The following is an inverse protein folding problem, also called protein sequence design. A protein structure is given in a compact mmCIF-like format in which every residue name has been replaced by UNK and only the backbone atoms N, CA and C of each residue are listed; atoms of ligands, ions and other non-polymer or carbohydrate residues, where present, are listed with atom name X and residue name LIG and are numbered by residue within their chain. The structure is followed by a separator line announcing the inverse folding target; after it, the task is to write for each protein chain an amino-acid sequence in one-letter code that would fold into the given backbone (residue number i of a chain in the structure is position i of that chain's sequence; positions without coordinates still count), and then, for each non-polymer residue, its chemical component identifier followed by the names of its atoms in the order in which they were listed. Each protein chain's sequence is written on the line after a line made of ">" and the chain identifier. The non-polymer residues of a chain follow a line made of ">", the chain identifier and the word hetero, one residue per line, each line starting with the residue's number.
data_IF_825083326371
#
_entry.id   IF_825083326371
#
_cell.length_a   1.000
_cell.length_b   1.000
_cell.length_c   1.000
_cell.angle_alpha   90.00
_cell.angle_beta   90.00
_cell.angle_gamma   90.00
#
_symmetry.space_group_name_H-M   'P 1'
#
loop_
_entity.id
_entity.type
_entity.pdbx_description
1 polymer ?
#
# COMPACT_ATOMS: atom_id res chain seq x y z
N UNK A 1 11.33 19.85 -5.14
CA UNK A 1 10.43 19.73 -4.14
C UNK A 1 10.15 21.55 -3.60
N UNK A 2 11.16 22.00 -3.24
CA UNK A 2 10.98 23.43 -2.64
C UNK A 2 9.89 24.17 -3.26
N UNK A 3 9.19 24.31 -4.29
CA UNK A 3 8.49 25.11 -4.85
C UNK A 3 7.20 24.49 -4.33
N UNK A 4 6.99 23.27 -4.02
CA UNK A 4 5.72 22.58 -3.08
C UNK A 4 5.56 22.77 -1.83
N UNK A 5 6.80 22.66 -1.11
CA UNK A 5 6.85 22.69 0.12
C UNK A 5 7.75 24.06 1.56
N UNK A 6 7.84 24.74 0.39
CA UNK A 6 8.48 26.15 0.87
C UNK A 6 7.41 27.08 2.32
N UNK A 7 5.94 26.95 1.67
CA UNK A 7 4.88 27.06 3.12
C UNK A 7 5.08 26.21 4.15
N UNK A 8 5.88 25.28 4.15
CA UNK A 8 5.80 24.16 5.40
C UNK A 8 6.92 24.29 6.34
N UNK A 9 6.39 25.43 7.48
CA UNK A 9 7.96 25.65 7.80
C UNK A 9 7.33 25.45 9.80
N UNK A 10 6.91 24.85 9.80
CA UNK A 10 6.77 23.35 11.15
C UNK A 10 5.76 22.45 10.71
N UNK A 11 6.40 21.24 11.59
CA UNK A 11 5.27 19.96 11.07
C UNK A 11 4.21 20.02 11.37
N UNK A 12 2.88 20.36 10.43
CA UNK A 12 1.78 20.32 10.92
C UNK A 12 1.08 19.40 11.90
N UNK A 13 1.76 18.21 12.36
CA UNK A 13 1.21 16.75 13.21
C UNK A 13 1.60 17.76 14.95
N UNK A 14 2.46 18.34 14.82
CA UNK A 14 2.83 19.74 16.15
C UNK A 14 1.07 20.09 17.13
N UNK A 15 0.26 20.63 15.27
CA UNK A 15 -0.96 21.48 16.38
C UNK A 15 -1.80 20.91 15.82
N UNK A 16 -2.01 19.02 16.13
CA UNK A 16 -3.35 17.92 16.09
C UNK A 16 -2.88 17.34 17.39
N UNK A 17 -4.02 17.46 17.90
CA UNK A 17 -4.89 16.96 19.00
C UNK A 17 -4.86 15.24 18.92
N UNK A 18 -3.56 14.31 18.86
CA UNK A 18 -4.01 12.70 17.78
C UNK A 18 -4.74 11.98 18.75
N UNK A 19 -5.56 12.35 20.20
CA UNK A 19 -7.02 11.10 20.90
C UNK A 19 -7.76 12.20 19.90
N UNK A 20 -8.10 13.24 18.77
CA UNK A 20 -9.30 14.01 18.24
C UNK A 20 -9.00 13.05 17.43
N UNK A 21 -9.64 11.85 17.12
CA UNK A 21 -10.10 11.01 15.98
C UNK A 21 -10.66 12.21 14.75
N UNK A 22 -11.65 13.27 15.19
CA UNK A 22 -12.02 14.01 13.91
C UNK A 22 -10.92 14.54 13.42
N UNK A 23 -10.26 15.79 14.50
CA UNK A 23 -9.04 16.13 14.41
C UNK A 23 -7.77 15.15 13.23
N UNK A 24 -7.41 14.67 13.60
CA UNK A 24 -6.99 13.64 12.66
C UNK A 24 -7.50 13.06 11.29
N UNK A 25 -8.63 12.92 11.33
CA UNK A 25 -9.62 12.55 10.02
C UNK A 25 -9.53 13.82 9.27
N UNK A 26 -9.76 14.89 9.78
CA UNK A 26 -9.48 16.39 8.75
C UNK A 26 -8.31 16.67 8.28
N UNK A 27 -7.39 15.86 8.91
CA UNK A 27 -5.90 16.05 8.70
C UNK A 27 -5.32 15.49 7.12
N UNK A 28 -6.36 14.23 7.42
CA UNK A 28 -5.74 13.17 6.04
C UNK A 28 -6.40 13.75 5.21
N UNK A 29 -7.39 14.65 4.67
CA UNK A 29 -8.25 15.67 3.73
C UNK A 29 -7.51 16.88 3.47
N UNK A 30 -6.89 17.53 3.88
CA UNK A 30 -5.91 18.66 4.22
C UNK A 30 -4.95 18.79 3.34
N UNK A 31 -4.87 19.25 1.89
CA UNK A 31 -3.50 19.39 1.12
C UNK A 31 -2.73 20.49 1.86
N UNK A 32 -1.45 20.03 2.38
CA UNK A 32 -0.06 20.76 2.69
C UNK A 32 0.19 21.38 1.38
N UNK A 33 -0.25 20.67 0.09
CA UNK A 33 0.84 21.68 -1.04
C UNK A 33 -0.01 21.35 -2.37
N UNK A 34 0.01 22.46 -3.14
CA UNK A 34 -1.00 22.17 -4.52
C UNK A 34 -0.60 21.65 -5.51
N UNK A 35 -1.78 20.96 -6.15
CA UNK A 35 -1.14 19.97 -7.34
C UNK A 35 -0.27 20.48 -8.03
N UNK A 36 0.40 19.15 -8.27
CA UNK A 36 1.53 19.53 -9.47
C UNK A 36 1.21 19.73 -11.15
N UNK A 37 1.92 20.10 -11.98
CA UNK A 37 1.67 20.45 -12.85
C UNK A 37 2.03 19.40 -13.49
N UNK A 38 1.41 18.65 -15.13
CA UNK A 38 1.66 17.12 -15.51
C UNK A 38 3.09 17.12 -15.87
N UNK A 39 3.86 18.47 -16.06
CA UNK A 39 5.60 18.33 -16.45
C UNK A 39 6.21 18.14 -15.08
N UNK A 40 5.66 18.53 -13.63
CA UNK A 40 6.77 18.16 -12.59
C UNK A 40 6.38 16.62 -11.92
N UNK A 41 5.16 16.44 -12.26
CA UNK A 41 4.83 14.78 -12.31
C UNK A 41 5.76 13.65 -13.07
N UNK A 42 5.75 14.17 -14.16
CA UNK A 42 6.33 13.44 -15.25
C UNK A 42 7.85 13.37 -15.04
N UNK A 43 8.36 14.22 -14.96
CA UNK A 43 9.69 14.68 -13.94
C UNK A 43 10.15 14.03 -12.84
N UNK A 44 9.25 14.11 -11.80
CA UNK A 44 9.61 13.06 -10.64
C UNK A 44 9.03 11.62 -10.83
N UNK A 45 8.39 11.25 -11.92
CA UNK A 45 8.11 10.02 -12.35
C UNK A 45 9.13 9.73 -13.30
N UNK A 46 9.95 9.71 -13.51
CA UNK A 46 11.69 9.69 -14.28
C UNK A 46 12.64 9.10 -13.36
N UNK A 47 12.62 9.83 -12.32
CA UNK A 47 13.03 10.15 -10.80
C UNK A 47 12.57 8.69 -9.96
N UNK A 48 11.49 8.76 -9.51
CA UNK A 48 11.02 8.18 -8.85
C UNK A 48 9.69 7.91 -8.72
N UNK A 49 8.68 7.17 -8.61
CA UNK A 49 7.57 6.42 -8.86
C UNK A 49 7.21 6.98 -8.04
N UNK A 50 7.87 6.56 -6.78
CA UNK A 50 7.11 6.87 -5.62
C UNK A 50 6.78 8.37 -5.32
N UNK A 51 7.90 8.92 -5.67
CA UNK A 51 7.94 10.47 -5.26
C UNK A 51 6.39 10.95 -6.29
N UNK A 52 6.52 10.84 -7.36
CA UNK A 52 5.28 11.25 -8.20
C UNK A 52 4.25 10.73 -7.56
N UNK A 53 3.90 9.27 -7.17
CA UNK A 53 2.71 9.21 -6.42
C UNK A 53 2.64 9.70 -5.22
N UNK A 54 3.45 10.55 -4.29
CA UNK A 54 2.88 11.00 -2.96
C UNK A 54 2.84 12.68 -3.59
N UNK A 55 3.32 13.21 -4.32
CA UNK A 55 3.24 14.36 -4.53
C UNK A 55 2.40 14.78 -5.33
N UNK A 56 1.47 14.15 -5.72
CA UNK A 56 -0.12 13.71 -6.55
C UNK A 56 -0.73 13.54 -5.19
N UNK A 57 -0.69 12.45 -5.09
CA UNK A 57 -1.91 11.73 -3.87
C UNK A 57 -1.86 12.25 -2.64
N UNK A 58 -1.05 12.75 -1.83
CA UNK A 58 -0.52 13.34 -0.88
C UNK A 58 -0.95 12.23 0.35
N UNK A 59 -1.41 12.81 1.21
CA UNK A 59 -2.35 11.69 2.52
C UNK A 59 -3.19 11.11 1.95
N UNK A 60 -3.46 10.27 1.02
CA UNK A 60 -4.52 9.60 0.58
C UNK A 60 -4.00 8.09 0.51
N UNK A 61 -4.74 7.08 1.06
CA UNK A 61 -4.99 5.90 1.73
C UNK A 61 -3.72 5.18 0.23
N UNK A 62 -3.05 4.88 0.09
CA UNK A 62 -1.67 4.44 -0.75
C UNK A 62 -2.70 2.63 -0.51
N UNK A 63 -2.48 1.76 0.26
CA UNK A 63 -3.41 0.46 0.65
C UNK A 63 -3.53 -0.12 1.99
N UNK A 64 -4.78 -0.85 1.86
CA UNK A 64 -5.07 -1.25 3.15
C UNK A 64 -4.71 -3.25 2.53
N UNK A 65 -4.48 -3.70 3.83
CA UNK A 65 -4.17 -4.70 3.79
C UNK A 65 -5.01 -5.81 4.71
N UNK A 66 -5.50 -6.91 3.96
CA UNK A 66 -6.19 -8.08 4.23
C UNK A 66 -5.31 -9.31 5.30
N UNK A 67 -5.77 -9.44 6.38
CA UNK A 67 -5.52 -10.97 6.83
C UNK A 67 -5.72 -11.92 6.35
N UNK A 68 -5.28 -13.03 5.64
CA UNK A 68 -5.78 -13.69 4.65
C UNK A 68 -6.01 -14.87 5.88
N UNK A 69 -4.95 -14.91 6.91
CA UNK A 69 -5.23 -16.15 8.07
C UNK A 69 -6.43 -16.26 8.76
N UNK A 70 -7.41 -14.90 8.51
CA UNK A 70 -8.57 -14.96 9.20
C UNK A 70 -9.66 -15.46 8.62
N UNK A 71 -9.13 -14.96 7.41
CA UNK A 71 -10.61 -15.83 6.79
C UNK A 71 -11.16 -16.85 7.42
N UNK A 72 -12.30 -16.82 6.67
CA UNK A 72 -12.77 -18.44 6.76
C UNK A 72 -12.27 -19.43 5.73
N UNK A 73 -11.91 -20.83 5.78
CA UNK A 73 -11.73 -22.20 4.89
C UNK A 73 -12.62 -21.54 4.00
N UNK A 74 -12.33 -21.85 2.74
CA UNK A 74 -11.01 -22.03 2.26
C UNK A 74 -9.93 -21.17 2.00
N UNK A 75 -9.99 -19.47 2.02
CA UNK A 75 -9.62 -18.66 1.80
C UNK A 75 -8.21 -18.27 2.84
N UNK A 76 -8.29 -19.06 3.63
CA UNK A 76 -7.22 -18.46 4.71
C UNK A 76 -5.98 -18.93 4.53
N UNK A 77 -5.27 -19.17 3.28
CA UNK A 77 -4.05 -19.27 2.52
C UNK A 77 -4.22 -17.98 1.16
N UNK A 78 -2.79 -17.49 1.26
CA UNK A 78 -2.75 -16.75 0.14
C UNK A 78 -2.78 -17.33 -1.54
N UNK A 79 -2.40 -19.15 -1.11
CA UNK A 79 -2.28 -19.21 -2.89
C UNK A 79 -3.87 -19.61 -2.79
N UNK A 80 -4.64 -19.96 -2.16
CA UNK A 80 -6.30 -20.51 -2.41
C UNK A 80 -7.19 -19.09 -2.85
N UNK A 81 -6.77 -18.06 -1.88
CA UNK A 81 -6.96 -16.56 -1.85
C UNK A 81 -6.65 -15.66 -2.86
N UNK A 82 -5.26 -15.84 -3.68
CA UNK A 82 -4.54 -15.29 -5.10
C UNK A 82 -5.53 -16.26 -6.11
N UNK A 83 -5.39 -17.36 -6.21
CA UNK A 83 -6.32 -18.24 -7.04
C UNK A 83 -7.89 -17.76 -7.34
N UNK A 84 -8.14 -17.12 -5.62
CA UNK A 84 -9.66 -16.70 -6.15
C UNK A 84 -10.02 -15.03 -6.65
N UNK A 85 -8.75 -14.28 -6.08
CA UNK A 85 -9.15 -13.34 -6.85
C UNK A 85 -8.29 -13.26 -8.42
N UNK A 86 -7.67 -13.98 -9.11
CA UNK A 86 -7.48 -13.85 -9.93
C UNK A 86 -8.72 -14.52 -11.16
N UNK A 87 -9.63 -15.75 -10.63
CA UNK A 87 -10.89 -15.91 -10.89
C UNK A 87 -12.07 -15.04 -10.60
N UNK A 88 -11.60 -13.65 -10.40
CA UNK A 88 -12.50 -12.33 -10.57
C UNK A 88 -11.87 -11.52 -11.31
N UNK A 89 -10.99 -11.90 -12.09
CA UNK A 89 -10.27 -11.13 -13.10
C UNK A 89 -9.13 -10.05 -12.55
N UNK A 90 -8.76 -9.99 -11.02
CA UNK A 90 -8.05 -9.41 -10.19
C UNK A 90 -6.27 -9.34 -10.51
N UNK A 91 -5.99 -8.17 -11.32
CA UNK A 91 -4.59 -8.84 -11.39
C UNK A 91 -3.56 -8.65 -10.56
N UNK A 92 -2.58 -9.66 -9.32
CA UNK A 92 -1.88 -9.57 -9.15
C UNK A 92 -0.53 -9.10 -9.33
N UNK A 93 0.33 -8.33 -8.13
CA UNK A 93 1.88 -7.64 -8.40
C UNK A 93 2.65 -8.66 -8.72
N UNK A 94 3.10 -8.99 -9.65
CA UNK A 94 4.05 -10.46 -9.86
C UNK A 94 5.98 -9.80 -10.32
N UNK A 95 6.44 -8.84 -9.66
CA UNK A 95 7.41 -8.15 -9.12
C UNK A 95 7.99 -8.71 -7.47
N UNK A 96 9.43 -9.82 -7.87
CA UNK A 96 9.52 -10.96 -6.92
C UNK A 96 8.77 -12.29 -6.55
N UNK A 97 7.99 -12.06 -7.64
CA UNK A 97 6.99 -13.43 -7.68
C UNK A 97 5.51 -12.90 -6.67
N UNK A 98 4.44 -13.78 -6.92
CA UNK A 98 3.08 -13.35 -6.79
C UNK A 98 3.12 -13.66 -5.14
N UNK A 99 3.52 -14.36 -4.60
CA UNK A 99 3.45 -14.62 -3.11
C UNK A 99 4.86 -14.43 -2.16
N UNK A 100 5.23 -12.71 -1.49
CA UNK A 100 6.86 -12.72 -1.09
C UNK A 100 6.86 -13.51 0.32
N UNK A 101 7.71 -13.75 0.52
CA UNK A 101 7.84 -14.53 1.93
C UNK A 101 9.25 -13.77 2.47
N UNK A 102 9.05 -13.23 3.51
CA UNK A 102 9.99 -12.97 4.76
C UNK A 102 11.16 -13.80 4.78
N UNK A 103 11.97 -13.27 5.07
CA UNK A 103 13.48 -14.30 5.46
C UNK A 103 13.25 -15.54 6.44
N UNK A 104 12.57 -14.89 7.28
CA UNK A 104 11.79 -15.86 8.61
C UNK A 104 11.04 -16.82 8.02
N UNK A 105 10.09 -17.13 6.97
CA UNK A 105 9.09 -17.58 6.33
C UNK A 105 8.22 -17.39 7.05
N UNK A 106 7.73 -16.30 8.59
CA UNK A 106 6.48 -16.25 9.06
C UNK A 106 5.80 -15.06 8.78
N UNK A 107 6.26 -14.33 7.48
CA UNK A 107 5.35 -13.43 6.84
C UNK A 107 5.34 -13.48 5.21
N UNK A 108 4.24 -13.52 4.67
CA UNK A 108 4.16 -13.94 3.20
C UNK A 108 2.79 -13.02 2.58
N UNK A 109 3.12 -12.50 1.82
CA UNK A 109 2.41 -11.66 1.12
C UNK A 109 1.85 -11.46 -0.33
N UNK A 110 0.64 -10.59 -0.65
CA UNK A 110 0.31 -10.48 -1.77
C UNK A 110 0.09 -9.30 -2.10
N UNK A 111 -0.07 -8.85 -3.49
CA UNK A 111 -1.14 -7.29 -3.60
C UNK A 111 -1.59 -7.29 -5.07
N UNK A 112 -2.74 -6.86 -5.35
CA UNK A 112 -3.26 -6.56 -6.47
C UNK A 112 -1.89 -5.58 -6.96
N UNK A 113 -2.54 -4.79 -8.42
CA UNK A 113 -1.66 -4.30 -9.38
C UNK A 113 -2.74 -3.01 -9.06
N UNK A 114 -2.19 -1.72 -9.10
CA UNK A 114 -2.86 -0.87 -8.99
C UNK A 114 -3.46 0.09 -10.29
N UNK A 115 -5.13 -0.14 -9.72
CA UNK A 115 -5.53 0.60 -10.83
C UNK A 115 -5.55 1.80 -11.03
N UNK A 116 -5.89 1.84 -12.98
CA UNK A 116 -5.40 3.28 -13.51
C UNK A 116 -6.23 4.48 -13.38
N UNK A 117 -6.29 5.34 -12.57
CA UNK A 117 -7.63 6.38 -12.46
C UNK A 117 -6.75 7.82 -12.85
N UNK A 118 -8.17 8.54 -13.68
CA UNK A 118 -7.95 9.99 -14.49
C UNK A 118 -7.55 10.68 -13.32
N UNK A 119 -6.42 11.26 -13.39
CA UNK A 119 -6.37 12.46 -12.73
C UNK A 119 -6.26 14.21 -13.49
N UNK A 120 -6.59 15.32 -12.68
CA UNK A 120 -6.46 16.31 -13.38
C UNK A 120 -5.10 16.76 -12.41
N UNK A 121 -4.22 17.68 -13.34
CA UNK A 121 -2.90 18.31 -12.66
C UNK A 121 -3.59 19.50 -12.53
N UNK A 122 -2.16 20.24 -12.30
CA UNK A 122 -2.42 22.68 -12.34
C UNK A 122 -2.78 22.49 -13.86
N UNK A 123 -3.75 23.72 -13.86
CA UNK A 123 -4.48 24.19 -15.33
C UNK A 123 -4.81 22.87 -15.78
N UNK A 124 -5.66 22.22 -15.04
CA UNK A 124 -6.92 20.99 -16.01
C UNK A 124 -6.12 20.09 -16.59
N UNK A 125 -4.86 20.44 -16.90
CA UNK A 125 -4.26 19.08 -17.68
C UNK A 125 -4.34 17.77 -16.65
N UNK A 126 -4.61 17.08 -17.71
CA UNK A 126 -5.34 15.39 -17.23
C UNK A 126 -4.66 14.23 -17.63
N UNK A 127 -4.13 13.27 -17.13
CA UNK A 127 -3.12 12.16 -17.47
C UNK A 127 -3.78 10.71 -16.21
N UNK A 128 -3.81 9.71 -16.75
CA UNK A 128 -3.99 8.12 -16.29
C UNK A 128 -2.59 8.50 -15.39
N UNK A 129 -2.67 8.10 -14.19
CA UNK A 129 -1.78 7.23 -13.00
C UNK A 129 -2.49 6.19 -12.75
N UNK A 130 -1.09 5.59 -11.66
CA UNK A 130 -1.86 5.12 -10.35
C UNK A 130 -2.66 5.01 -9.36
N UNK A 131 -3.70 4.51 -9.04
CA UNK A 131 -4.45 4.70 -7.57
C UNK A 131 -3.91 3.90 -6.46
N UNK A 132 -4.38 3.42 -5.80
CA UNK A 132 -4.43 2.74 -4.74
C UNK A 132 -4.51 1.07 -5.16
N UNK A 133 -3.78 0.35 -4.29
CA UNK A 133 -3.93 -1.16 -4.45
C UNK A 133 -4.32 -1.78 -3.00
N UNK A 134 -4.93 -3.06 -3.06
CA UNK A 134 -5.14 -4.13 -1.98
C UNK A 134 -3.83 -4.99 -1.72
N UNK A 135 -3.88 -5.17 -0.26
CA UNK A 135 -2.45 -5.85 -0.27
C UNK A 135 -3.37 -7.18 0.90
N UNK A 136 -2.22 -8.11 0.80
CA UNK A 136 -3.34 -9.48 1.40
C UNK A 136 -2.08 -10.19 1.99
N UNK A 137 -2.11 -10.30 3.44
CA UNK A 137 -0.70 -10.54 4.45
C UNK A 137 -1.62 -12.35 4.76
N UNK A 138 -0.88 -13.11 5.47
CA UNK A 138 -0.33 -14.28 5.95
C UNK A 138 0.71 -14.05 7.06
N UNK A 139 0.50 -14.18 8.35
CA UNK A 139 0.82 -14.23 9.52
C UNK A 139 1.14 -15.52 10.35
N UNK A 140 2.15 -16.08 10.40
CA UNK A 140 2.30 -17.37 10.91
C UNK A 140 2.78 -17.25 11.74
N UNK A 141 1.99 -18.82 13.03
CA UNK A 141 1.99 -18.56 14.35
C UNK A 141 3.48 -18.57 14.43
N UNK A 142 4.06 -18.24 15.63
CA UNK A 142 5.57 -18.13 16.39
C UNK A 142 5.91 -19.27 16.48
N UNK A 143 7.13 -19.88 16.40
CA UNK A 143 7.42 -21.61 16.78
C UNK A 143 7.24 -21.97 18.11
N UNK A 144 7.36 -20.81 19.04
CA UNK A 144 7.01 -20.89 20.65
C UNK A 144 5.47 -21.10 20.91
N UNK A 145 4.50 -20.87 20.40
CA UNK A 145 3.14 -21.01 20.58
C UNK A 145 2.97 -22.11 19.49
N UNK A 146 3.32 -22.98 18.69
CA UNK A 146 3.02 -23.82 17.66
C UNK A 146 2.11 -25.20 18.61
N UNK A 147 2.27 -24.85 19.85
CA UNK A 147 1.59 -26.23 20.61
C UNK A 147 0.02 -25.67 21.04
N UNK A 148 -0.23 -24.87 20.56
CA UNK A 148 -1.89 -23.98 20.72
C UNK A 148 -2.69 -24.25 19.49
N UNK A 149 -4.08 -24.66 19.93
CA UNK A 149 -5.22 -25.43 19.33
C UNK A 149 -5.59 -24.02 18.42
N UNK A 150 -5.68 -24.02 17.18
CA UNK A 150 -6.12 -22.96 16.17
C UNK A 150 -7.28 -21.93 16.66
N UNK A 151 -7.94 -22.57 18.07
CA UNK A 151 -8.88 -21.46 18.24
C UNK A 151 -8.59 -20.72 19.23
N UNK A 152 -7.00 -21.06 19.67
CA UNK A 152 -6.62 -20.34 21.07
C UNK A 152 -5.17 -18.92 20.54
N UNK A 153 -5.51 -19.41 19.17
CA UNK A 153 -4.34 -18.74 18.40
C UNK A 153 -4.70 -17.01 18.27
N UNK A 154 -3.83 -16.33 18.83
CA UNK A 154 -4.37 -14.97 19.03
C UNK A 154 -3.00 -13.95 18.28
N UNK A 155 -3.30 -12.73 18.00
CA UNK A 155 -2.36 -11.96 17.25
C UNK A 155 -0.74 -11.83 17.85
N UNK A 156 -0.52 -11.95 18.90
CA UNK A 156 0.24 -11.60 19.57
C UNK A 156 1.03 -13.09 19.53
N UNK A 157 0.22 -13.94 18.98
CA UNK A 157 1.10 -15.35 19.21
C UNK A 157 1.52 -16.03 17.50
N UNK A 158 1.48 -14.35 16.46
CA UNK A 158 1.92 -14.43 15.04
C UNK A 158 2.39 -13.48 14.74
N UNK A 159 3.61 -13.62 13.70
CA UNK A 159 4.92 -13.01 13.43
C UNK A 159 3.63 -11.34 13.26
N UNK A 160 4.58 -10.33 13.95
CA UNK A 160 4.38 -8.89 14.09
C UNK A 160 5.16 -8.46 13.12
N UNK A 161 4.94 -6.90 12.58
CA UNK A 161 5.92 -6.53 11.49
C UNK A 161 5.93 -6.51 10.46
N UNK A 162 6.65 -5.71 9.80
CA UNK A 162 6.60 -6.03 8.55
C UNK A 162 8.26 -6.28 7.62
N UNK A 163 8.98 -6.65 6.89
CA UNK A 163 10.01 -7.01 6.19
C UNK A 163 10.01 -6.46 4.88
N UNK A 164 11.08 -5.69 5.23
CA UNK A 164 11.90 -4.19 4.36
C UNK A 164 12.27 -4.95 2.77
N UNK A 165 12.48 -6.37 2.72
CA UNK A 165 12.80 -6.67 1.40
C UNK A 165 11.21 -6.93 0.57
N UNK A 166 9.52 -7.28 1.51
CA UNK A 166 9.07 -7.32 0.67
C UNK A 166 8.00 -6.17 0.17
N UNK A 167 8.13 -5.34 1.41
CA UNK A 167 7.78 -3.95 1.20
C UNK A 167 7.92 -3.49 0.13
N UNK A 168 9.46 -3.33 0.02
CA UNK A 168 10.19 -2.71 -1.52
C UNK A 168 9.24 -3.53 -2.85
N UNK A 169 9.38 -4.72 -2.81
CA UNK A 169 8.15 -5.25 -4.02
C UNK A 169 6.77 -4.95 -4.11
N UNK A 170 6.37 -4.89 -2.75
CA UNK A 170 4.76 -4.60 -2.70
C UNK A 170 4.64 -3.06 -3.23
N UNK A 171 5.37 -2.09 -2.92
CA UNK A 171 5.19 -0.62 -3.60
C UNK A 171 5.32 -0.68 -4.74
N UNK A 172 5.82 -1.77 -5.40
CA UNK A 172 5.86 -1.66 -6.98
C UNK A 172 4.44 -2.15 -7.61
N UNK A 173 3.38 -2.45 -6.95
CA UNK A 173 2.17 -2.48 -7.26
C UNK A 173 1.50 -0.97 -7.69
N UNK A 174 1.82 -0.26 -7.73
CA UNK A 174 1.82 1.13 -8.46
C UNK A 174 2.28 1.51 -9.29
N UNK A 175 3.85 0.48 -9.48
CA UNK A 175 4.63 1.45 -10.96
C UNK A 175 4.29 0.69 -12.31
N UNK A 176 4.52 1.48 -13.06
CA UNK A 176 4.62 1.16 -14.60
C UNK A 176 4.28 -0.54 -15.43
N UNK A 177 5.48 -0.54 -14.57
CA UNK A 177 5.70 -1.65 -14.96
C UNK A 177 4.91 -2.81 -14.88
N UNK A 178 4.07 -2.75 -13.54
CA UNK A 178 2.76 -3.43 -12.95
C UNK A 178 1.78 -3.02 -13.45
N UNK A 179 1.43 -2.12 -14.06
CA UNK A 179 -0.24 -1.50 -14.09
C UNK A 179 -0.02 -1.26 -15.49
N UNK A 180 1.24 -1.79 -16.70
CA UNK A 180 1.09 -1.76 -17.99
C UNK A 180 0.86 -3.85 -18.48
N UNK A 181 0.80 -4.28 -16.99
CA UNK A 181 0.38 -5.94 -17.13
C UNK A 181 -0.79 -5.71 -17.54
N UNK A 182 -1.73 -6.59 -18.82
CA UNK A 182 -3.23 -6.83 -19.03
C UNK A 182 -3.67 -8.27 -18.42
#
# INVERSE_FOLDING_TARGET
>A
ISEYTNAINTDPIDTIDLDDTKSVGDFFYQPLWKLPTLAHFQQLSEESEYAAWVIYNRYYLNHYTISVHDLPSPYNSLEVFNEFLEGLGIVLNTSGGKIKTSNDGFLRQSSSVAEMVDATFAHNETMKISGSYVEFAERSVLPEFAFLDKNEIQREHRREGFEAANADKIFESTYLEQTSKK
#
